data_IF_082813160903
#
_entry.id   IF_082813160903
#
_cell.length_a   1.000
_cell.length_b   1.000
_cell.length_c   1.000
_cell.angle_alpha   90.00
_cell.angle_beta   90.00
_cell.angle_gamma   90.00
#
_symmetry.space_group_name_H-M   'P 1'
#
loop_
_entity.id
_entity.type
_entity.pdbx_description
1 polymer ?
#
# COMPACT_ATOMS: atom_id res chain seq x y z
N UNK A 1 11.12 25.32 -12.37
CA UNK A 1 10.21 24.14 -12.73
C UNK A 1 10.75 22.93 -12.90
N UNK A 2 10.03 22.54 -12.05
CA UNK A 2 10.36 20.95 -11.48
C UNK A 2 9.40 19.88 -12.81
N UNK A 3 10.52 19.30 -13.39
CA UNK A 3 10.66 18.42 -14.24
C UNK A 3 10.28 16.87 -13.96
N UNK A 4 9.58 15.88 -14.09
CA UNK A 4 8.71 14.58 -13.48
C UNK A 4 10.66 13.85 -13.81
N UNK A 5 11.52 13.84 -14.36
CA UNK A 5 12.71 13.20 -14.51
C UNK A 5 13.47 13.55 -12.83
N UNK A 6 13.13 14.43 -12.61
CA UNK A 6 14.20 14.94 -11.38
C UNK A 6 13.24 14.60 -10.15
N UNK A 7 12.01 14.11 -10.19
CA UNK A 7 11.41 13.18 -8.73
C UNK A 7 11.32 11.56 -9.07
N UNK A 8 11.95 10.80 -10.40
CA UNK A 8 12.40 9.50 -9.73
C UNK A 8 12.97 9.23 -9.54
N UNK A 9 14.53 10.20 -9.06
CA UNK A 9 15.69 10.05 -8.32
C UNK A 9 14.94 9.42 -6.25
N UNK A 10 14.99 9.17 -5.54
CA UNK A 10 14.62 8.83 -4.31
C UNK A 10 14.65 9.79 -3.72
N UNK A 11 14.13 10.81 -2.56
CA UNK A 11 14.30 11.98 -1.67
C UNK A 11 14.99 12.83 -2.66
N UNK A 12 14.17 13.19 -3.50
CA UNK A 12 14.67 14.43 -4.18
C UNK A 12 13.23 15.01 -4.51
N UNK A 13 12.76 14.82 -3.72
CA UNK A 13 11.29 16.37 -3.91
C UNK A 13 11.55 17.20 -3.08
N UNK A 14 10.88 18.78 -3.65
CA UNK A 14 11.29 20.04 -3.02
C UNK A 14 10.78 20.31 -2.13
N UNK A 15 10.67 20.72 -1.13
CA UNK A 15 9.79 21.26 0.43
C UNK A 15 8.34 21.24 -0.24
N UNK A 16 7.66 20.46 -0.14
CA UNK A 16 5.99 20.57 -0.05
C UNK A 16 5.30 21.34 1.06
N UNK A 17 3.73 21.46 0.77
CA UNK A 17 3.03 21.78 2.17
C UNK A 17 3.09 23.54 2.07
N UNK A 18 3.40 24.20 1.19
CA UNK A 18 3.79 25.59 1.27
C UNK A 18 2.55 26.42 1.58
N UNK A 19 1.61 25.78 0.82
CA UNK A 19 0.41 26.45 0.60
C UNK A 19 -0.83 25.85 1.31
N UNK A 20 -1.11 24.10 1.46
CA UNK A 20 -1.59 23.74 2.17
C UNK A 20 -1.67 22.62 2.54
N UNK A 21 -2.32 21.76 4.03
CA UNK A 21 -2.04 20.25 4.06
C UNK A 21 -2.61 19.48 3.28
N UNK A 22 -2.09 18.14 3.36
CA UNK A 22 -2.59 17.25 2.97
C UNK A 22 -3.07 15.84 3.96
N UNK A 23 -4.54 15.77 3.17
CA UNK A 23 -5.08 15.21 4.00
C UNK A 23 -5.47 13.81 3.09
N UNK A 24 -4.94 12.53 3.50
CA UNK A 24 -5.54 11.08 2.18
C UNK A 24 -6.62 10.59 3.26
N UNK A 25 -7.38 9.61 2.77
CA UNK A 25 -8.94 9.18 3.41
C UNK A 25 -8.96 7.81 1.89
N UNK A 26 -8.48 6.89 2.78
CA UNK A 26 -8.57 5.58 1.38
C UNK A 26 -9.62 4.91 1.41
N UNK A 27 -9.91 4.62 -0.03
CA UNK A 27 -11.03 4.03 -0.39
C UNK A 27 -11.05 2.34 -0.48
N UNK A 28 -9.78 1.89 -0.40
CA UNK A 28 -9.11 0.93 -0.34
C UNK A 28 -8.82 -0.13 1.05
N UNK A 29 -8.60 -1.32 1.51
CA UNK A 29 -7.98 -2.04 2.26
C UNK A 29 -6.93 -2.80 2.34
N UNK A 30 -5.96 -2.03 1.13
CA UNK A 30 -4.51 -2.92 0.83
C UNK A 30 -3.07 -2.45 0.75
N UNK A 31 -3.52 -0.65 -0.15
CA UNK A 31 -2.37 0.19 -0.50
C UNK A 31 -1.59 0.49 0.72
N UNK A 32 -2.29 1.24 1.73
CA UNK A 32 -2.11 2.40 2.25
C UNK A 32 -1.39 3.62 2.04
N UNK A 33 -1.61 3.91 1.38
CA UNK A 33 -1.27 5.30 0.67
C UNK A 33 -1.47 6.52 1.58
N UNK A 34 -2.32 6.77 2.57
CA UNK A 34 -2.53 7.19 3.42
C UNK A 34 -1.95 7.67 4.58
N UNK A 35 -0.52 6.45 5.01
CA UNK A 35 0.47 6.46 5.84
C UNK A 35 1.81 6.33 5.27
N UNK A 36 1.44 6.33 4.03
CA UNK A 36 2.86 6.09 3.52
C UNK A 36 3.81 7.05 2.50
N UNK A 37 5.11 6.95 2.04
CA UNK A 37 6.17 7.84 1.75
C UNK A 37 6.32 7.50 -0.28
N UNK A 38 5.18 6.78 -0.45
CA UNK A 38 5.68 6.33 -2.14
C UNK A 38 4.28 6.63 -2.54
N UNK A 39 4.70 6.35 -4.28
CA UNK A 39 3.61 7.12 -5.35
C UNK A 39 4.13 6.60 -6.02
N UNK A 40 3.18 5.17 -6.73
CA UNK A 40 3.68 4.83 -8.26
C UNK A 40 2.99 5.17 -9.16
N UNK A 41 3.56 5.74 -10.03
CA UNK A 41 3.55 6.57 -11.43
C UNK A 41 3.23 6.15 -12.50
N UNK A 42 2.73 5.45 -13.68
CA UNK A 42 2.77 4.63 -14.80
C UNK A 42 2.84 6.01 -15.85
N UNK A 43 4.41 5.61 -16.34
CA UNK A 43 4.29 6.48 -17.98
C UNK A 43 4.01 5.57 -19.01
N UNK A 44 2.83 6.32 -19.35
CA UNK A 44 1.97 5.30 -20.53
C UNK A 44 2.39 5.85 -21.53
N UNK A 45 3.68 6.31 -22.11
CA UNK A 45 3.97 6.17 -23.01
C UNK A 45 5.33 5.53 -23.30
N UNK A 46 5.79 4.90 -22.35
CA UNK A 46 6.96 4.05 -22.17
C UNK A 46 6.58 2.55 -21.46
N UNK A 47 5.41 2.56 -20.99
CA UNK A 47 4.83 1.26 -20.01
C UNK A 47 5.59 1.48 -18.62
N UNK A 48 6.63 2.07 -18.22
CA UNK A 48 7.34 2.00 -16.97
C UNK A 48 6.66 2.77 -15.94
N UNK A 49 6.70 1.58 -15.07
CA UNK A 49 6.51 1.89 -13.63
C UNK A 49 7.34 2.92 -12.79
N UNK A 50 7.42 3.60 -12.61
CA UNK A 50 8.16 4.88 -11.35
C UNK A 50 7.39 4.64 -9.86
N UNK A 51 8.42 3.98 -9.03
CA UNK A 51 7.75 4.30 -7.66
C UNK A 51 8.43 6.09 -6.90
N UNK A 52 7.49 6.67 -6.99
CA UNK A 52 8.51 7.80 -6.29
C UNK A 52 8.55 7.18 -4.93
N UNK A 53 9.41 8.17 -4.27
CA UNK A 53 9.97 7.75 -2.61
C UNK A 53 10.22 9.23 -2.27
N UNK A 54 9.58 9.60 -0.90
CA UNK A 54 10.04 10.76 -0.41
C UNK A 54 9.06 10.59 0.92
N UNK A 55 9.60 11.10 1.50
CA UNK A 55 8.78 11.18 3.37
C UNK A 55 8.37 12.49 2.82
N UNK A 56 8.05 13.84 2.05
CA UNK A 56 7.44 15.06 1.81
C UNK A 56 6.26 14.83 1.27
N UNK A 57 5.93 13.70 0.80
CA UNK A 57 4.75 13.16 -0.08
C UNK A 57 4.17 12.29 1.21
N UNK A 58 4.36 11.89 2.02
CA UNK A 58 3.26 11.30 3.24
C UNK A 58 2.53 12.31 3.63
N UNK A 59 1.01 11.86 3.36
CA UNK A 59 0.20 12.74 3.85
C UNK A 59 0.29 13.44 5.29
N UNK A 60 -0.60 14.82 5.98
CA UNK A 60 -0.06 15.35 6.70
C UNK A 60 -1.25 14.73 7.72
N UNK A 61 -2.25 14.04 7.40
CA UNK A 61 -3.35 13.15 8.50
C UNK A 61 -3.96 12.34 7.52
N UNK A 62 -4.22 11.41 8.35
CA UNK A 62 -4.70 10.18 7.52
C UNK A 62 -6.49 9.89 8.10
N UNK A 63 -7.17 9.91 7.39
CA UNK A 63 -8.53 9.88 8.19
C UNK A 63 -8.99 8.46 7.23
N UNK A 64 -8.99 7.04 8.47
CA UNK A 64 -9.11 5.75 8.12
C UNK A 64 -10.39 5.42 8.16
N UNK A 65 -11.23 5.62 7.71
CA UNK A 65 -13.11 5.43 7.80
C UNK A 65 -13.66 4.65 6.86
N UNK A 66 -13.82 4.18 7.49
CA UNK A 66 -14.49 2.21 7.52
C UNK A 66 -15.74 2.32 6.11
N UNK A 67 -16.52 3.42 6.63
CA UNK A 67 -17.90 3.35 6.14
C UNK A 67 -17.59 3.45 4.33
N UNK A 68 -15.97 4.19 4.00
CA UNK A 68 -15.72 4.26 2.47
C UNK A 68 -15.37 2.26 1.77
N UNK A 69 -14.99 1.76 2.66
CA UNK A 69 -14.65 0.28 1.92
C UNK A 69 -16.16 -0.56 2.49
N UNK A 70 -17.17 0.25 3.09
CA UNK A 70 -18.57 -0.99 2.88
C UNK A 70 -18.68 -1.49 1.58
N UNK A 71 -18.59 -0.65 1.05
CA UNK A 71 -19.23 -0.94 -0.85
C UNK A 71 -18.33 -1.50 -1.50
N UNK A 72 -17.37 -2.24 -1.50
CA UNK A 72 -16.19 -2.28 -1.94
C UNK A 72 -16.68 -3.85 -2.63
N UNK A 73 -16.21 -3.96 -3.87
CA UNK A 73 -16.52 -5.24 -4.88
C UNK A 73 -15.70 -6.55 -4.22
N UNK A 74 -16.33 -7.76 -4.00
CA UNK A 74 -15.40 -8.98 -3.04
C UNK A 74 -14.28 -9.29 -3.58
N UNK A 75 -14.08 -8.91 -5.02
CA UNK A 75 -12.77 -9.39 -5.74
C UNK A 75 -11.76 -8.25 -5.50
N UNK A 76 -11.95 -7.03 -5.43
CA UNK A 76 -10.77 -6.08 -4.49
C UNK A 76 -10.49 -6.31 -2.84
N UNK A 77 -11.99 -6.88 -2.31
CA UNK A 77 -11.47 -7.04 -1.17
C UNK A 77 -10.06 -7.90 -0.54
N UNK A 78 -10.58 -9.25 -1.41
CA UNK A 78 -9.51 -9.97 -1.30
C UNK A 78 -8.04 -9.46 -2.19
N UNK A 79 -7.97 -8.84 -3.53
CA UNK A 79 -6.61 -8.12 -3.68
C UNK A 79 -5.79 -7.41 -3.02
N UNK A 80 -7.05 -6.74 -2.13
CA UNK A 80 -6.23 -5.61 -1.38
C UNK A 80 -6.17 -6.29 -0.14
N UNK A 81 -6.94 -7.06 0.41
CA UNK A 81 -6.58 -7.88 1.94
C UNK A 81 -5.61 -8.51 1.68
N UNK A 82 -4.63 -9.02 0.46
CA UNK A 82 -3.62 -9.80 0.28
C UNK A 82 -2.75 -9.63 -0.12
N UNK A 83 -2.82 -8.20 -0.71
CA UNK A 83 -1.40 -6.76 -0.73
C UNK A 83 -0.98 -6.28 0.83
N UNK A 84 -2.07 -6.22 1.16
CA UNK A 84 -1.90 -5.70 2.96
C UNK A 84 -1.37 -7.09 3.79
N UNK A 85 -1.16 -8.13 3.63
CA UNK A 85 -0.78 -9.31 4.44
C UNK A 85 0.52 -9.16 3.79
N UNK A 86 0.59 -9.28 2.24
CA UNK A 86 2.17 -9.06 1.59
C UNK A 86 3.09 -7.97 2.20
N UNK A 87 2.22 -6.89 2.61
CA UNK A 87 3.07 -5.51 3.06
C UNK A 87 3.21 -5.81 4.74
N UNK A 88 2.69 -6.61 5.33
CA UNK A 88 3.08 -6.40 6.59
C UNK A 88 4.25 -7.83 6.40
N UNK A 89 4.02 -8.79 6.12
CA UNK A 89 5.33 -9.95 6.35
C UNK A 89 6.20 -9.31 5.17
N UNK A 90 5.97 -8.87 4.51
CA UNK A 90 7.44 -8.33 4.11
C UNK A 90 8.53 -7.01 4.66
N UNK A 91 7.16 -6.31 5.34
CA UNK A 91 7.58 -5.41 5.81
C UNK A 91 8.79 -5.60 7.22
N UNK A 92 7.68 -7.02 8.06
CA UNK A 92 8.48 -7.97 8.95
C UNK A 92 9.52 -8.64 8.61
N UNK A 93 9.80 -9.56 7.63
CA UNK A 93 11.48 -9.62 7.00
C UNK A 93 12.18 -8.70 6.33
N UNK A 94 12.02 -7.47 6.69
CA UNK A 94 13.11 -6.61 5.93
C UNK A 94 14.11 -6.53 6.78
N UNK A 95 14.97 -6.64 6.39
CA UNK A 95 16.52 -5.70 6.97
C UNK A 95 16.63 -4.60 7.25
N UNK A 96 15.62 -3.77 7.11
CA UNK A 96 15.46 -2.46 7.56
C UNK A 96 14.07 -2.65 8.76
N UNK A 97 13.54 -3.96 9.03
CA UNK A 97 12.97 -3.85 10.48
C UNK A 97 13.49 -3.57 11.84
N UNK A 98 12.12 -3.38 12.80
CA UNK A 98 12.89 -3.29 13.52
C UNK A 98 11.84 -2.86 14.82
N UNK A 99 12.13 -2.77 16.29
CA UNK A 99 10.89 -2.61 17.42
C UNK A 99 9.76 -2.05 17.43
N UNK A 100 9.60 -0.92 16.48
CA UNK A 100 9.03 0.19 16.24
C UNK A 100 8.10 -0.43 14.67
N UNK A 101 8.32 -1.07 14.12
CA UNK A 101 7.50 -1.70 12.98
C UNK A 101 7.73 -3.20 13.24
N UNK A 102 8.25 -3.68 14.03
CA UNK A 102 7.81 -5.50 14.28
C UNK A 102 6.51 -5.36 14.98
N UNK A 103 5.59 -4.84 15.60
CA UNK A 103 4.64 -5.32 16.37
C UNK A 103 3.26 -4.52 15.72
N UNK A 104 3.57 -3.74 14.64
CA UNK A 104 2.46 -3.32 13.80
C UNK A 104 2.13 -4.52 12.45
N UNK A 105 3.42 -5.15 11.74
CA UNK A 105 3.66 -5.79 10.67
C UNK A 105 2.89 -7.18 11.57
N UNK A 106 3.80 -7.72 12.89
CA UNK A 106 2.92 -8.75 13.14
C UNK A 106 1.14 -8.32 13.58
N UNK A 107 0.76 -7.64 14.27
CA UNK A 107 -0.89 -7.22 14.52
C UNK A 107 -1.14 -7.37 12.95
N UNK A 108 -0.89 -6.49 12.21
CA UNK A 108 -1.56 -6.16 10.79
C UNK A 108 -1.50 -7.62 10.40
N UNK A 109 -0.97 -8.55 10.05
CA UNK A 109 -0.53 -10.44 9.81
C UNK A 109 -1.65 -10.53 10.70
N UNK A 110 -2.09 -10.93 11.84
CA UNK A 110 -3.13 -11.49 12.95
C UNK A 110 -4.78 -11.06 12.52
N UNK A 111 -4.54 -9.99 12.68
CA UNK A 111 -5.99 -9.22 11.64
C UNK A 111 -6.12 -9.75 10.37
N UNK A 112 -5.22 -9.25 9.68
CA UNK A 112 -5.17 -10.39 7.83
C UNK A 112 -6.24 -11.56 8.23
N UNK A 113 -5.54 -12.26 8.56
CA UNK A 113 -5.47 -13.83 8.86
C UNK A 113 -7.12 -14.51 9.81
N UNK A 114 -7.53 -12.98 10.36
CA UNK A 114 -8.69 -13.54 10.95
C UNK A 114 -9.89 -12.67 10.43
N UNK A 115 -9.32 -11.66 10.03
CA UNK A 115 -10.95 -10.63 9.59
C UNK A 115 -10.95 -11.16 7.72
N UNK A 116 -10.04 -11.44 6.89
CA UNK A 116 -10.21 -11.21 5.92
C UNK A 116 -11.10 -11.99 5.15
N UNK A 117 -11.30 -13.43 5.18
CA UNK A 117 -12.51 -14.60 5.01
C UNK A 117 -13.70 -13.92 5.26
N UNK A 118 -13.94 -13.10 6.42
CA UNK A 118 -15.17 -12.59 7.03
C UNK A 118 -15.57 -11.25 5.94
N UNK A 119 -14.76 -10.74 5.98
CA UNK A 119 -14.61 -9.30 4.85
C UNK A 119 -14.89 -9.98 3.86
N UNK A 120 -14.44 -10.84 2.99
CA UNK A 120 -14.72 -10.82 1.87
C UNK A 120 -16.24 -11.58 2.00
N UNK A 121 -16.85 -12.12 3.04
CA UNK A 121 -18.23 -12.66 2.99
C UNK A 121 -19.21 -11.52 3.26
N UNK A 122 -18.82 -10.22 2.90
CA UNK A 122 -19.64 -8.98 3.28
C UNK A 122 -19.66 -8.49 4.80
N UNK A 123 -19.25 -9.10 5.84
CA UNK A 123 -19.12 -8.78 7.18
C UNK A 123 -18.78 -7.58 7.39
N UNK A 124 -19.60 -6.34 7.92
CA UNK A 124 -19.33 -5.06 7.98
C UNK A 124 -18.20 -4.69 9.17
N UNK A 125 -18.39 -5.52 10.15
CA UNK A 125 -17.20 -5.33 11.05
C UNK A 125 -15.77 -6.10 10.85
N UNK A 126 -15.51 -6.94 10.03
CA UNK A 126 -14.41 -7.72 9.31
C UNK A 126 -14.28 -6.48 8.04
N UNK A 127 -14.72 -5.95 7.56
CA UNK A 127 -14.52 -4.92 6.74
C UNK A 127 -13.44 -3.63 7.76
N UNK A 128 -14.22 -3.20 8.55
CA UNK A 128 -13.36 -2.51 9.46
C UNK A 128 -12.28 -2.91 10.11
N UNK A 129 -12.02 -4.22 10.76
CA UNK A 129 -10.67 -4.53 10.86
C UNK A 129 -10.00 -4.80 10.07
N UNK A 130 -10.30 -4.88 8.61
CA UNK A 130 -9.51 -5.05 7.70
C UNK A 130 -8.72 -3.53 6.84
N UNK A 131 -9.40 -2.54 7.40
CA UNK A 131 -9.40 -1.24 6.83
C UNK A 131 -8.39 -0.89 7.71
N UNK A 132 -8.52 -1.04 9.28
CA UNK A 132 -7.09 -1.00 10.58
C UNK A 132 -5.79 -1.78 9.77
N UNK A 133 -6.10 -2.92 9.74
CA UNK A 133 -4.76 -3.79 9.53
C UNK A 133 -3.86 -3.34 8.50
N UNK A 134 -4.81 -2.80 7.33
CA UNK A 134 -4.25 -2.38 6.02
C UNK A 134 -3.17 -0.91 6.38
N UNK A 135 -3.96 0.07 7.50
CA UNK A 135 -3.21 1.17 7.64
C UNK A 135 -2.18 0.66 8.82
N UNK A 136 -1.90 -0.74 9.77
CA UNK A 136 -0.57 -0.89 10.77
C UNK A 136 0.30 -1.09 9.67
N UNK A 137 0.03 -1.89 8.53
CA UNK A 137 0.76 -2.82 7.51
C UNK A 137 1.60 -1.89 6.52
N UNK A 138 0.95 -0.72 6.58
CA UNK A 138 1.45 0.77 5.93
C UNK A 138 2.21 1.86 7.04
N UNK A 139 2.26 1.69 8.14
CA UNK A 139 2.83 2.27 9.12
C UNK A 139 3.99 1.58 8.98
N UNK A 140 4.13 0.19 8.93
CA UNK A 140 5.08 -1.26 9.09
C UNK A 140 6.08 -1.00 7.92
N UNK A 141 5.60 -1.13 6.83
CA UNK A 141 6.17 -1.16 5.60
C UNK A 141 6.64 0.02 5.15
N UNK A 142 6.23 1.42 5.27
CA UNK A 142 7.09 2.53 5.07
C UNK A 142 7.76 3.13 5.88
N UNK A 143 8.19 2.50 6.85
CA UNK A 143 9.71 2.33 7.41
C UNK A 143 10.42 1.30 7.51
N UNK A 144 9.87 0.03 7.09
CA UNK A 144 10.80 -1.44 7.04
C UNK A 144 11.07 -1.44 5.65
N UNK A 145 10.65 -0.64 5.00
CA UNK A 145 10.89 -0.94 3.03
C UNK A 145 9.84 -2.24 2.68
N UNK A 146 10.00 -2.79 1.89
CA UNK A 146 9.50 -3.94 1.27
C UNK A 146 10.54 -4.97 0.66
N UNK A 147 10.15 -6.16 0.22
CA UNK A 147 10.90 -6.89 -0.67
C UNK A 147 10.85 -7.44 -1.82
N UNK A 148 11.59 -8.83 -1.58
CA UNK A 148 11.45 -9.60 -3.43
C UNK A 148 9.86 -9.64 -4.45
N UNK A 149 8.76 -9.81 -3.34
CA UNK A 149 7.51 -10.01 -3.76
C UNK A 149 6.59 -8.78 -4.67
N UNK A 150 6.74 -7.70 -3.58
CA UNK A 150 6.66 -6.76 -4.63
C UNK A 150 6.98 -5.93 -5.93
N UNK A 151 8.70 -6.20 -5.95
CA UNK A 151 9.50 -5.86 -6.74
C UNK A 151 9.06 -6.75 -8.37
N UNK A 152 8.91 -7.98 -7.70
CA UNK A 152 8.49 -9.01 -8.72
C UNK A 152 6.79 -8.69 -9.37
N UNK A 153 5.80 -8.51 -8.67
CA UNK A 153 4.57 -7.86 -8.37
C UNK A 153 4.38 -6.90 -9.67
N UNK A 154 5.34 -5.34 -9.49
CA UNK A 154 5.54 -4.45 -9.98
C UNK A 154 5.72 -4.98 -11.76
N UNK A 155 6.99 -5.68 -11.51
CA UNK A 155 7.47 -6.03 -12.97
C UNK A 155 6.64 -6.40 -13.48
N UNK A 156 5.85 -8.00 -13.38
CA UNK A 156 4.91 -8.76 -13.70
C UNK A 156 3.90 -7.75 -14.41
N UNK A 157 3.26 -6.93 -13.59
CA UNK A 157 2.36 -6.11 -13.74
C UNK A 157 2.52 -4.58 -14.89
N UNK A 158 3.86 -4.46 -15.65
CA UNK A 158 4.07 -3.61 -16.33
C UNK A 158 4.40 -4.66 -17.49
N UNK A 159 5.25 -5.70 -17.34
CA UNK A 159 5.42 -6.76 -18.60
C UNK A 159 4.30 -7.26 -19.46
N UNK A 160 3.40 -7.58 -18.84
CA UNK A 160 2.09 -8.76 -19.30
C UNK A 160 1.11 -7.19 -19.94
N UNK A 161 0.98 -6.64 -21.18
CA UNK A 161 0.13 -5.96 -21.78
C UNK A 161 -0.96 -6.53 -21.96
N UNK A 162 -1.42 -7.93 -22.01
CA UNK A 162 -2.67 -8.50 -22.44
C UNK A 162 -3.37 -9.34 -21.04
N UNK A 163 -2.99 -9.40 -20.13
CA UNK A 163 -4.13 -9.98 -19.20
C UNK A 163 -3.52 -8.65 -17.97
N UNK A 164 -4.26 -7.78 -17.24
CA UNK A 164 -3.98 -6.56 -16.03
C UNK A 164 -4.21 -7.67 -15.25
N UNK A 165 -3.03 -8.19 -14.18
CA UNK A 165 -3.28 -9.04 -13.23
C UNK A 165 -3.25 -7.91 -12.25
N UNK A 166 -3.97 -7.93 -11.11
CA UNK A 166 -4.11 -7.03 -9.95
C UNK A 166 -3.44 -7.32 -9.59
N UNK A 167 -2.25 -5.95 -8.59
CA UNK A 167 -1.08 -6.06 -7.74
C UNK A 167 -1.25 -6.90 -6.88
N UNK A 168 -2.32 -6.80 -6.26
CA UNK A 168 -2.78 -8.10 -4.94
C UNK A 168 -3.05 -9.52 -5.44
N UNK A 169 -3.22 -9.48 -6.06
CA UNK A 169 -3.55 -10.94 -7.17
C UNK A 169 -1.84 -11.61 -7.29
N UNK A 170 -1.19 -10.76 -8.08
CA UNK A 170 0.58 -10.86 -8.16
C UNK A 170 0.99 -10.77 -6.82
N UNK A 171 0.75 -10.17 -5.92
CA UNK A 171 1.82 -10.55 -4.35
C UNK A 171 1.05 -11.84 -3.89
N UNK A 172 -0.35 -12.53 -3.83
CA UNK A 172 -0.60 -13.68 -3.75
C UNK A 172 -0.10 -14.85 -3.88
N UNK A 173 0.54 -14.61 -5.33
CA UNK A 173 1.22 -15.62 -6.26
C UNK A 173 2.91 -15.87 -5.62
N UNK A 174 2.86 -15.06 -5.59
CA UNK A 174 4.42 -14.84 -5.33
C UNK A 174 4.71 -15.21 -4.05
#
# INVERSE_FOLDING_TARGET
EIKFEDLITPFSFPELRQKAKFCAIPSTSGTATEVTAFSVITNYQTGVKYPLADFNITPDVAIVDPDLVAGLPVKQVAYTGMDALTHAIEAYVSTLNGPFTDPLALQAIEMVLDYLPASYNCNMDAREQMHYAQCLAGMAFSNALLGIVHSMAHKTGAAFSTGHIPHGCANAIY
#
